data_IF_410751169451
#
_entry.id   IF_410751169451
#
_cell.length_a   1.000
_cell.length_b   1.000
_cell.length_c   1.000
_cell.angle_alpha   90.00
_cell.angle_beta   90.00
_cell.angle_gamma   90.00
#
_symmetry.space_group_name_H-M   'P 1'
#
loop_
_entity.id
_entity.type
_entity.pdbx_description
1 polymer ?
#
# COMPACT_ATOMS: atom_id res chain seq x y z
N UNK A 1 -9.65 -9.88 -3.99
CA UNK A 1 -11.22 -9.85 -4.58
C UNK A 1 -11.72 -9.58 -3.32
N UNK A 2 -11.71 -7.88 -2.75
CA UNK A 2 -12.72 -8.05 -1.48
C UNK A 2 -13.61 -8.74 -0.99
N UNK A 3 -13.92 -9.10 -0.40
CA UNK A 3 -15.19 -9.95 -0.04
C UNK A 3 -16.58 -9.68 0.19
N UNK A 4 -17.18 -9.59 -0.68
CA UNK A 4 -18.70 -8.56 -1.37
C UNK A 4 -19.04 -8.68 0.51
N UNK A 5 -18.88 -9.96 1.34
CA UNK A 5 -19.31 -10.31 2.68
C UNK A 5 -18.85 -9.10 3.58
N UNK A 6 -17.32 -9.58 3.60
CA UNK A 6 -16.67 -8.36 4.16
C UNK A 6 -17.17 -6.27 4.20
N UNK A 7 -17.64 -6.12 2.74
CA UNK A 7 -17.39 -5.11 2.67
C UNK A 7 -18.61 -4.57 2.56
N UNK A 8 -19.96 -5.39 3.10
CA UNK A 8 -21.04 -5.11 3.18
C UNK A 8 -21.13 -5.37 5.03
N UNK A 9 -20.77 -5.98 5.71
CA UNK A 9 -20.29 -6.31 6.92
C UNK A 9 -19.89 -5.20 7.66
N UNK A 10 -18.96 -4.55 7.02
CA UNK A 10 -18.14 -3.07 7.99
C UNK A 10 -18.97 -2.02 7.30
N UNK A 11 -19.64 -2.02 6.31
CA UNK A 11 -20.07 -0.92 5.72
C UNK A 11 -21.91 -0.63 6.74
N UNK A 12 -22.08 -1.50 7.11
CA UNK A 12 -23.31 -1.78 8.34
C UNK A 12 -22.33 -1.58 9.60
N UNK A 13 -21.67 -1.42 9.69
CA UNK A 13 -20.86 -1.80 11.03
C UNK A 13 -20.03 -0.18 11.01
N UNK A 14 -20.62 0.94 11.88
CA UNK A 14 -20.20 2.28 12.12
C UNK A 14 -19.41 2.14 13.43
N UNK A 15 -19.33 1.55 13.79
CA UNK A 15 -17.95 1.51 14.92
C UNK A 15 -16.88 0.47 14.71
N UNK A 16 -16.98 -0.60 13.68
CA UNK A 16 -15.88 -1.33 12.63
C UNK A 16 -15.45 -0.27 12.00
N UNK A 17 -16.02 1.13 11.58
CA UNK A 17 -15.41 2.12 10.54
C UNK A 17 -14.45 3.08 11.18
N UNK A 18 -15.39 3.08 12.04
CA UNK A 18 -14.38 4.35 13.03
C UNK A 18 -13.37 3.73 13.34
N UNK A 19 -12.98 2.34 14.45
CA UNK A 19 -11.94 2.14 14.80
C UNK A 19 -11.09 1.66 13.96
N UNK A 20 -11.13 1.07 12.62
CA UNK A 20 -10.63 0.66 11.78
C UNK A 20 -9.69 2.12 11.23
N UNK A 21 -10.92 3.17 10.76
CA UNK A 21 -10.07 4.65 10.44
C UNK A 21 -9.34 5.01 11.38
N UNK A 22 -9.79 5.47 12.46
CA UNK A 22 -8.74 5.80 13.51
C UNK A 22 -7.28 4.97 13.97
N UNK A 23 -7.40 4.01 13.70
CA UNK A 23 -6.17 3.21 13.79
C UNK A 23 -5.64 3.14 12.71
N UNK A 24 -5.94 3.27 11.35
CA UNK A 24 -5.07 3.77 10.77
C UNK A 24 -4.58 5.33 10.77
N UNK A 25 -5.02 6.36 11.10
CA UNK A 25 -4.75 7.36 11.17
C UNK A 25 -2.96 7.27 12.64
N UNK A 26 -3.47 6.52 13.45
CA UNK A 26 -2.09 6.19 14.51
C UNK A 26 -1.72 4.93 13.79
N UNK A 27 -1.24 5.01 13.04
CA UNK A 27 -0.16 4.22 12.54
C UNK A 27 1.07 4.78 12.50
N UNK A 28 2.40 4.42 13.11
CA UNK A 28 3.66 4.78 13.28
C UNK A 28 4.22 5.00 11.60
N UNK A 29 4.56 6.14 11.44
CA UNK A 29 5.30 6.28 10.05
C UNK A 29 4.29 6.32 8.80
N UNK A 30 3.02 6.45 8.99
CA UNK A 30 2.17 6.59 8.09
C UNK A 30 2.56 7.71 6.73
N UNK A 31 2.33 7.19 5.43
CA UNK A 31 2.83 8.27 4.57
C UNK A 31 1.46 8.37 3.86
N UNK A 32 0.90 8.61 4.34
CA UNK A 32 -0.74 9.30 3.87
C UNK A 32 -0.52 10.59 3.45
N UNK A 33 -1.22 10.41 2.18
CA UNK A 33 -1.16 11.86 1.68
C UNK A 33 -2.36 12.85 2.17
N UNK A 34 -2.65 14.11 2.17
CA UNK A 34 -3.47 15.05 2.52
C UNK A 34 -4.68 14.26 2.27
N UNK A 35 -5.02 13.91 0.91
CA UNK A 35 -6.31 13.52 0.98
C UNK A 35 -6.94 11.87 1.86
N UNK A 36 -5.51 11.14 1.72
CA UNK A 36 -6.00 10.24 2.71
C UNK A 36 -6.36 10.39 4.00
N UNK A 37 -5.42 11.52 4.53
CA UNK A 37 -5.81 11.77 6.19
C UNK A 37 -7.02 12.17 6.32
N UNK A 38 -7.66 13.33 5.29
CA UNK A 38 -8.64 13.77 5.53
C UNK A 38 -9.85 12.96 5.21
N UNK A 39 -9.87 11.90 4.13
CA UNK A 39 -10.77 10.76 4.30
C UNK A 39 -10.67 10.03 5.64
N UNK A 40 -9.80 9.76 6.42
CA UNK A 40 -9.57 8.72 7.55
C UNK A 40 -10.30 10.17 8.72
N UNK A 41 -9.99 10.97 8.39
CA UNK A 41 -10.46 11.92 9.73
C UNK A 41 -11.64 11.75 9.40
N UNK A 42 -12.84 12.35 8.54
CA UNK A 42 -13.93 11.94 7.94
C UNK A 42 -14.39 10.67 8.52
N UNK A 43 -13.69 9.83 8.10
CA UNK A 43 -14.55 8.21 8.33
C UNK A 43 -14.98 7.84 10.12
N UNK A 44 -13.42 8.51 10.48
CA UNK A 44 -13.09 8.28 12.28
C UNK A 44 -13.99 8.87 12.87
N UNK A 45 -14.92 10.36 12.28
CA UNK A 45 -15.97 11.12 12.83
C UNK A 45 -17.23 10.74 12.19
N UNK A 46 -17.65 9.81 11.11
CA UNK A 46 -18.42 9.87 10.43
C UNK A 46 -19.79 8.72 11.27
N UNK A 47 -20.92 9.11 11.49
CA UNK A 47 -21.73 9.23 12.63
C UNK A 47 -23.22 8.34 12.17
N UNK A 48 -23.52 7.98 11.05
CA UNK A 48 -24.64 7.32 10.45
C UNK A 48 -24.02 6.50 9.46
N UNK A 49 -24.26 4.70 9.72
CA UNK A 49 -24.28 3.97 8.82
C UNK A 49 -25.87 3.71 7.43
N UNK A 50 -25.31 3.22 6.45
CA UNK A 50 -24.33 3.04 5.79
C UNK A 50 -23.46 3.56 5.45
N UNK A 51 -21.97 3.87 5.46
CA UNK A 51 -21.01 4.12 4.56
C UNK A 51 -21.51 3.99 3.06
N UNK A 52 -20.69 4.57 2.03
CA UNK A 52 -20.85 4.24 0.74
C UNK A 52 -20.44 3.06 0.07
N UNK A 53 -20.82 1.63 -0.61
CA UNK A 53 -19.71 0.82 -0.95
C UNK A 53 -18.10 1.40 -1.37
N UNK A 54 -18.48 2.58 -1.87
CA UNK A 54 -16.94 2.98 -2.18
C UNK A 54 -15.85 3.76 -1.65
N UNK A 55 -16.86 4.07 -0.23
CA UNK A 55 -15.73 4.67 0.87
C UNK A 55 -15.48 3.40 1.71
N UNK A 56 -16.59 2.25 1.53
CA UNK A 56 -16.03 1.00 2.21
C UNK A 56 -14.82 0.53 1.48
N UNK A 57 -14.90 0.29 0.03
CA UNK A 57 -13.27 -0.35 -0.49
C UNK A 57 -12.29 0.45 -0.73
N UNK A 58 -12.24 1.93 -0.25
CA UNK A 58 -11.57 2.83 -0.24
C UNK A 58 -10.97 2.64 1.53
N UNK A 59 -12.00 2.58 2.24
CA UNK A 59 -10.87 2.09 3.60
C UNK A 59 -10.62 0.85 3.73
N UNK A 60 -10.60 -0.11 3.11
CA UNK A 60 -10.26 -1.38 3.01
C UNK A 60 -9.02 -1.07 2.48
N UNK A 61 -8.75 -0.23 1.58
CA UNK A 61 -7.27 -0.23 0.26
C UNK A 61 -6.52 0.61 0.96
N UNK A 62 -6.84 1.42 1.76
CA UNK A 62 -6.23 2.06 2.83
C UNK A 62 -5.35 1.25 3.99
N UNK A 63 -6.35 0.60 4.70
CA UNK A 63 -5.81 -0.34 5.39
C UNK A 63 -4.77 -1.62 4.27
N UNK A 64 -5.19 -2.19 3.44
CA UNK A 64 -4.25 -3.09 3.18
C UNK A 64 -2.73 -2.31 2.18
N UNK A 65 -3.35 -1.28 2.18
CA UNK A 65 -1.76 -0.51 1.75
C UNK A 65 -0.86 0.05 2.95
N UNK A 66 -1.36 -0.33 4.14
CA UNK A 66 -0.24 -0.21 5.36
C UNK A 66 -0.17 -1.62 5.65
N UNK A 67 -0.40 -2.64 5.32
CA UNK A 67 0.62 -4.33 5.43
C UNK A 67 1.86 -4.34 4.64
N UNK A 68 2.79 -4.82 5.90
CA UNK A 68 4.52 -4.86 5.45
C UNK A 68 4.58 -5.88 4.83
N UNK A 69 5.35 -6.23 4.03
CA UNK A 69 5.64 -7.32 3.17
C UNK A 69 7.24 -7.66 2.89
N UNK A 70 8.06 -8.88 3.44
CA UNK A 70 9.45 -8.71 3.33
C UNK A 70 9.77 -9.84 1.82
N UNK A 71 8.33 -10.52 0.85
CA UNK A 71 8.94 -11.21 0.01
C UNK A 71 7.31 -11.05 -1.03
N UNK A 72 7.80 -11.81 -2.58
CA UNK A 72 6.38 -11.70 -2.82
C UNK A 72 7.08 -12.17 -4.19
N UNK A 73 6.12 -13.07 -4.12
CA UNK A 73 6.41 -14.41 -5.63
C UNK A 73 7.67 -14.81 -5.61
N UNK A 74 8.24 -15.51 -4.59
CA UNK A 74 9.50 -16.43 -4.54
C UNK A 74 10.69 -15.26 -4.34
N UNK A 75 10.42 -14.10 -4.62
CA UNK A 75 11.18 -12.81 -4.48
C UNK A 75 11.52 -11.93 -2.79
N UNK A 76 12.92 -11.88 -1.84
CA UNK A 76 12.52 -11.48 -0.91
C UNK A 76 12.60 -9.77 -1.36
N UNK A 77 11.85 -8.94 -0.93
CA UNK A 77 12.13 -6.92 -0.58
C UNK A 77 13.56 -6.80 -0.91
N UNK A 78 14.38 -6.91 -0.06
CA UNK A 78 15.93 -6.57 0.19
C UNK A 78 16.73 -6.87 -1.43
N UNK A 79 16.43 -8.40 -2.07
CA UNK A 79 16.61 -9.02 -3.27
C UNK A 79 16.33 -7.91 -4.32
N UNK A 80 14.85 -7.35 -4.27
CA UNK A 80 14.30 -7.11 -5.12
C UNK A 80 14.92 -5.24 -5.67
N UNK A 81 15.05 -5.16 -4.17
CA UNK A 81 15.62 -3.36 -3.83
C UNK A 81 17.05 -3.41 -4.61
N UNK A 82 17.77 -4.43 -3.90
CA UNK A 82 19.46 -4.65 -4.62
C UNK A 82 19.37 -4.72 -6.40
N UNK A 83 18.90 -5.32 -6.76
CA UNK A 83 18.61 -5.47 -7.89
C UNK A 83 18.12 -4.23 -9.35
N UNK A 84 16.92 -3.63 -8.69
CA UNK A 84 16.92 -2.76 -9.19
C UNK A 84 17.85 -0.99 -8.53
N UNK A 85 18.21 -1.32 -7.96
CA UNK A 85 19.10 -0.39 -7.63
C UNK A 85 20.67 -0.42 -8.23
N UNK A 86 21.03 -1.41 -8.51
CA UNK A 86 22.07 -2.12 -10.02
C UNK A 86 21.63 -1.37 -11.02
N UNK A 87 19.41 -1.52 -11.59
CA UNK A 87 19.98 -1.34 -12.96
C UNK A 87 19.09 0.32 -12.78
N UNK A 88 18.99 1.06 -11.94
CA UNK A 88 18.01 2.22 -11.76
C UNK A 88 18.48 3.26 -12.64
N UNK A 89 19.69 3.64 -13.42
CA UNK A 89 19.72 4.66 -14.50
C UNK A 89 19.04 4.00 -15.65
N UNK A 90 18.52 2.34 -15.76
CA UNK A 90 17.80 2.50 -16.66
C UNK A 90 15.97 2.55 -16.52
N UNK A 91 15.66 3.53 -15.51
CA UNK A 91 14.20 3.92 -14.88
C UNK A 91 14.16 5.18 -15.66
N UNK A 92 12.85 5.26 -16.64
CA UNK A 92 12.66 6.70 -17.29
C UNK A 92 12.21 7.81 -15.95
N UNK A 93 12.07 7.27 -14.61
CA UNK A 93 11.23 8.64 -14.07
C UNK A 93 12.36 8.31 -12.69
N UNK A 94 12.10 9.58 -12.24
CA UNK A 94 13.21 10.08 -11.51
C UNK A 94 12.55 10.07 -10.54
N UNK A 95 11.45 10.26 -10.53
CA UNK A 95 10.90 9.74 -9.31
C UNK A 95 10.52 8.29 -8.65
N UNK A 96 10.82 7.55 -9.52
CA UNK A 96 11.05 5.88 -9.26
C UNK A 96 12.67 6.21 -9.09
N UNK A 97 13.20 6.63 -10.00
CA UNK A 97 14.91 6.64 -9.11
C UNK A 97 14.95 6.73 -7.40
N UNK A 98 14.81 7.68 -7.66
CA UNK A 98 14.90 8.60 -5.88
C UNK A 98 14.02 7.38 -4.80
N UNK A 99 13.47 7.06 -5.38
CA UNK A 99 12.35 5.90 -4.25
C UNK A 99 13.42 5.17 -4.12
N UNK A 100 13.78 4.06 -5.25
CA UNK A 100 14.58 2.83 -4.88
C UNK A 100 16.13 3.51 -4.24
N UNK A 101 16.72 4.59 -4.35
CA UNK A 101 18.29 5.13 -4.30
C UNK A 101 17.79 4.74 -2.35
N UNK A 102 16.33 5.79 -1.73
CA UNK A 102 15.66 5.43 -0.92
C UNK A 102 15.89 4.80 0.19
N UNK A 103 15.13 3.86 -0.51
CA UNK A 103 15.10 2.26 0.04
C UNK A 103 16.37 1.53 -0.02
N UNK A 104 17.23 1.72 -0.78
CA UNK A 104 18.85 0.98 -0.59
C UNK A 104 19.40 1.56 0.89
N UNK A 105 19.07 3.10 0.56
CA UNK A 105 19.67 3.92 1.79
C UNK A 105 19.40 3.41 2.83
N UNK A 106 18.51 3.25 3.06
CA UNK A 106 17.51 2.66 4.54
C UNK A 106 17.61 1.31 4.79
N UNK A 107 18.27 0.60 3.55
CA UNK A 107 18.52 -0.96 4.12
C UNK A 107 17.55 -1.76 4.30
N UNK A 108 16.08 -1.28 3.37
CA UNK A 108 14.80 -1.62 4.11
C UNK A 108 14.57 -3.48 4.12
N UNK A 109 14.51 -4.42 4.55
CA UNK A 109 14.02 -5.35 4.64
C UNK A 109 12.67 -5.64 4.77
N UNK A 110 11.54 -4.81 4.54
CA UNK A 110 10.62 -5.03 4.21
C UNK A 110 9.70 -3.48 3.63
N UNK A 111 8.63 -3.43 3.20
CA UNK A 111 7.82 -2.30 2.88
C UNK A 111 6.86 -2.38 3.08
N UNK A 112 5.78 -1.60 2.42
CA UNK A 112 4.49 -1.01 2.91
C UNK A 112 4.11 -2.03 1.40
N UNK A 113 2.47 -2.47 1.34
CA UNK A 113 2.04 -3.19 0.31
C UNK A 113 2.19 -1.87 -1.06
N UNK A 114 1.71 -0.41 -0.52
CA UNK A 114 1.40 0.74 -1.21
C UNK A 114 3.54 0.86 -2.37
N UNK A 115 4.26 0.90 -1.56
CA UNK A 115 5.73 1.37 -1.74
C UNK A 115 5.76 -0.18 -2.52
N UNK A 116 5.70 -1.80 -2.35
CA UNK A 116 6.02 -2.67 -3.09
C UNK A 116 5.49 -2.52 -4.17
N UNK A 117 3.94 -1.97 -4.71
CA UNK A 117 3.48 -1.86 -6.07
C UNK A 117 4.17 -1.19 -7.19
N UNK A 118 4.69 0.23 -6.39
CA UNK A 118 6.01 0.97 -6.94
C UNK A 118 7.16 0.38 -7.09
N UNK A 119 7.42 -0.57 -6.15
CA UNK A 119 9.05 -1.39 -6.25
C UNK A 119 8.86 -2.53 -7.65
N UNK A 120 7.62 -3.34 -7.19
CA UNK A 120 7.21 -4.22 -8.47
C UNK A 120 7.12 -3.41 -9.75
N UNK A 121 6.60 -2.10 -10.19
CA UNK A 121 6.60 -1.66 -11.16
C UNK A 121 7.62 -1.38 -11.68
N UNK A 122 8.67 -0.70 -10.87
CA UNK A 122 10.36 -0.45 -11.56
C UNK A 122 10.81 -2.03 -11.51
N UNK A 123 10.51 -2.84 -10.93
CA UNK A 123 11.87 -4.08 -11.32
C UNK A 123 10.44 -4.96 -12.42
N UNK A 124 9.80 -4.74 -13.12
CA UNK A 124 9.58 -4.98 -14.49
C UNK A 124 9.98 -4.24 -15.46
N UNK A 125 9.56 -2.94 -14.91
CA UNK A 125 10.52 -2.36 -16.17
C UNK A 125 11.64 -2.19 -16.79
N UNK A 126 12.69 -2.78 -15.60
CA UNK A 126 14.14 -3.19 -15.73
C UNK A 126 13.99 -4.45 -16.24
N UNK A 127 13.10 -5.34 -16.17
CA UNK A 127 12.98 -6.76 -16.73
C UNK A 127 13.62 -7.53 -15.48
N UNK A 128 13.33 -7.18 -14.20
CA UNK A 128 14.58 -8.19 -13.01
C UNK A 128 13.26 -8.74 -12.49
N UNK A 129 11.81 -9.01 -12.85
CA UNK A 129 10.44 -9.48 -12.70
C UNK A 129 9.60 -10.11 -13.88
N UNK A 130 9.06 -11.11 -14.06
CA UNK A 130 8.09 -10.58 -14.94
C UNK A 130 6.83 -10.22 -14.94
N UNK A 131 5.95 -9.57 -15.93
CA UNK A 131 5.38 -9.14 -15.95
C UNK A 131 4.08 -9.35 -15.25
N UNK A 132 3.44 -10.66 -14.89
CA UNK A 132 2.41 -11.44 -14.16
C UNK A 132 2.62 -11.22 -12.81
N UNK A 133 4.11 -10.93 -12.37
CA UNK A 133 4.42 -10.82 -10.78
C UNK A 133 3.68 -9.67 -10.43
N UNK A 134 2.85 -10.14 -8.96
CA UNK A 134 1.81 -8.75 -8.63
C UNK A 134 1.26 -9.16 -6.92
N UNK A 135 0.78 -8.35 -6.60
CA UNK A 135 0.81 -8.72 -5.03
C UNK A 135 -0.67 -9.26 -4.95
N UNK A 136 -0.35 -10.62 -4.41
CA UNK A 136 -1.95 -11.00 -3.85
C UNK A 136 -3.17 -10.04 -3.62
N UNK A 137 -4.25 -10.41 -4.03
CA UNK A 137 -4.86 -9.21 -4.08
C UNK A 137 -6.19 -9.55 -2.86
#
# INVERSE_FOLDING_TARGET
>A
MQDYKEIDRIRKNLVAVRSLAQRLLDLPRADWNDWEIDFLQHMARHKRPPITTRQCEKLLEVRDDAEYYSSVHGFSVQSLIKKCWLARDDLDSENHRKFIEHLKETSCSCVKRRHLRKLLACARQLGEIEQYVSIAR
#
